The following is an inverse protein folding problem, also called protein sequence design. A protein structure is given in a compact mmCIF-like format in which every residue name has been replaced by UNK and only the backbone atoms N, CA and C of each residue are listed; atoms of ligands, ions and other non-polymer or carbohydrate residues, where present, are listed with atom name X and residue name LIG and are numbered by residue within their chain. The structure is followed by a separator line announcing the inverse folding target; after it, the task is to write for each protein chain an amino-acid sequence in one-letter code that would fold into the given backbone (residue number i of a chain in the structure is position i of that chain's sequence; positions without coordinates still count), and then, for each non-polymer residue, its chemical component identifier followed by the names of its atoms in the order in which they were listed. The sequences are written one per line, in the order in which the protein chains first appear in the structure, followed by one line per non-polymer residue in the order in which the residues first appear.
data_IF_623465293326
#
_entry.id   IF_623465293326
#
_cell.length_a   1.000
_cell.length_b   1.000
_cell.length_c   1.000
_cell.angle_alpha   90.00
_cell.angle_beta   90.00
_cell.angle_gamma   90.00
#
_symmetry.space_group_name_H-M   'P 1'
#
loop_
_entity.id
_entity.type
_entity.pdbx_description
1 polymer ?
#
# COMPACT_ATOMS: atom_id res chain seq x y z
N UNK A 1 16.75 49.52 -55.22
CA UNK A 1 15.35 48.53 -54.58
C UNK A 1 15.82 49.13 -52.48
N UNK A 2 14.84 49.23 -51.85
CA UNK A 2 14.79 50.40 -50.38
C UNK A 2 14.79 49.61 -49.57
N UNK A 3 15.38 48.61 -48.50
CA UNK A 3 15.73 48.02 -48.05
C UNK A 3 14.41 48.36 -46.60
N UNK A 4 13.62 48.42 -46.35
CA UNK A 4 13.04 48.53 -44.93
C UNK A 4 12.89 47.66 -44.05
N UNK A 5 14.36 47.63 -43.03
CA UNK A 5 14.28 46.88 -41.67
C UNK A 5 12.81 47.26 -40.88
N UNK A 6 12.23 46.59 -40.90
CA UNK A 6 11.44 46.47 -39.60
C UNK A 6 11.84 46.91 -38.14
N UNK A 7 10.82 48.19 -37.59
CA UNK A 7 11.50 48.20 -36.58
C UNK A 7 11.00 47.20 -35.03
N UNK A 8 11.29 46.39 -34.32
CA UNK A 8 11.12 45.80 -33.61
C UNK A 8 9.86 46.78 -32.39
N UNK A 9 8.48 46.32 -31.86
CA UNK A 9 7.42 47.00 -31.38
C UNK A 9 6.98 46.66 -29.96
N UNK A 10 8.31 47.21 -28.68
CA UNK A 10 7.77 47.06 -27.36
C UNK A 10 6.96 46.55 -26.83
N UNK A 11 5.76 47.01 -27.33
CA UNK A 11 4.21 46.61 -27.16
C UNK A 11 4.17 44.99 -27.65
N UNK A 12 4.31 44.93 -29.18
CA UNK A 12 3.93 43.45 -29.78
C UNK A 12 5.18 42.70 -29.07
N UNK A 13 6.24 43.20 -28.64
CA UNK A 13 6.71 41.85 -27.53
C UNK A 13 6.12 41.82 -26.33
N UNK A 14 5.85 43.08 -25.66
CA UNK A 14 5.37 42.76 -24.43
C UNK A 14 3.70 41.43 -25.07
N UNK A 15 3.25 42.07 -25.49
CA UNK A 15 2.00 40.92 -25.78
C UNK A 15 2.42 39.60 -26.43
N UNK A 16 2.89 39.26 -27.31
CA UNK A 16 3.90 38.21 -27.48
C UNK A 16 3.91 37.39 -26.35
N UNK A 17 5.09 38.21 -24.92
CA UNK A 17 5.77 37.69 -23.99
C UNK A 17 4.64 36.88 -23.62
N UNK A 18 3.84 38.14 -22.88
CA UNK A 18 2.52 37.70 -22.06
C UNK A 18 2.38 36.43 -22.55
N UNK A 19 1.32 36.28 -23.55
CA UNK A 19 0.79 35.55 -24.09
C UNK A 19 1.58 33.77 -24.06
N UNK A 20 2.45 34.11 -24.50
CA UNK A 20 3.75 32.90 -24.25
C UNK A 20 3.79 32.41 -23.19
N UNK A 21 4.10 33.26 -21.97
CA UNK A 21 4.34 32.76 -20.50
C UNK A 21 2.99 32.31 -19.98
N UNK A 22 1.43 32.89 -20.23
CA UNK A 22 0.24 32.14 -19.96
C UNK A 22 -0.01 31.07 -20.37
N UNK A 23 0.26 30.65 -21.58
CA UNK A 23 0.49 29.47 -22.46
C UNK A 23 1.07 28.27 -21.85
N UNK A 24 2.32 28.58 -21.45
CA UNK A 24 3.16 27.79 -20.45
C UNK A 24 2.74 27.47 -19.43
N UNK A 25 2.63 28.28 -18.81
CA UNK A 25 2.26 28.45 -16.88
C UNK A 25 0.69 27.14 -17.47
N UNK A 26 -0.09 27.81 -18.10
CA UNK A 26 -1.34 26.84 -17.78
C UNK A 26 -1.30 25.86 -18.34
N UNK A 27 -0.56 25.35 -19.63
CA UNK A 27 -0.30 23.69 -19.99
C UNK A 27 0.44 23.30 -19.13
N UNK A 28 1.18 23.47 -17.92
CA UNK A 28 2.40 23.17 -17.14
C UNK A 28 1.37 22.63 -15.84
N UNK A 29 0.54 24.08 -15.58
CA UNK A 29 -0.72 23.19 -14.39
C UNK A 29 -1.89 22.32 -14.80
N UNK A 30 -2.10 22.20 -16.44
CA UNK A 30 -3.07 21.45 -16.59
C UNK A 30 -2.96 19.99 -16.79
N UNK A 31 -1.27 20.12 -17.13
CA UNK A 31 -1.19 18.85 -17.73
C UNK A 31 -0.36 17.74 -16.36
N UNK A 32 0.03 18.56 -15.44
CA UNK A 32 1.03 18.13 -14.19
C UNK A 32 0.24 17.12 -13.49
N UNK A 33 -1.09 17.39 -13.14
CA UNK A 33 -1.98 16.04 -12.44
C UNK A 33 -1.36 14.59 -13.05
N UNK A 34 -1.76 14.83 -14.38
CA UNK A 34 -1.62 13.60 -15.55
C UNK A 34 -0.34 13.04 -16.46
N UNK A 35 0.94 14.48 -15.64
CA UNK A 35 1.90 13.52 -15.90
C UNK A 35 2.50 13.00 -14.26
N UNK A 36 1.83 13.72 -13.20
CA UNK A 36 1.88 13.10 -11.88
C UNK A 36 1.18 11.30 -11.82
N UNK A 37 0.05 11.53 -12.29
CA UNK A 37 -0.45 10.13 -12.21
C UNK A 37 0.56 9.30 -13.33
N UNK A 38 0.75 9.53 -14.61
CA UNK A 38 1.32 8.38 -15.61
C UNK A 38 3.07 8.20 -14.69
N UNK A 39 3.33 9.07 -13.93
CA UNK A 39 5.00 8.98 -13.17
C UNK A 39 4.55 7.68 -12.24
N UNK A 40 3.07 7.70 -11.08
CA UNK A 40 2.92 7.23 -10.33
C UNK A 40 2.44 5.80 -10.96
N UNK A 41 1.58 5.71 -12.00
CA UNK A 41 1.39 4.10 -12.47
C UNK A 41 2.90 3.49 -12.76
N UNK A 42 3.48 4.22 -13.35
CA UNK A 42 4.91 3.64 -13.83
C UNK A 42 5.65 2.88 -12.91
N UNK A 43 5.94 3.67 -11.73
CA UNK A 43 6.26 3.16 -10.52
C UNK A 43 5.62 2.26 -9.55
N UNK A 44 4.35 1.99 -9.57
CA UNK A 44 3.70 1.16 -9.61
C UNK A 44 3.71 -0.42 -10.57
N UNK A 45 4.07 -0.31 -11.97
CA UNK A 45 4.72 -1.15 -12.80
C UNK A 45 5.84 -1.65 -12.86
N UNK A 46 6.59 -0.73 -11.95
CA UNK A 46 8.09 -1.25 -11.55
C UNK A 46 8.36 -1.78 -10.28
N UNK A 47 7.08 -2.14 -9.34
CA UNK A 47 7.46 -3.16 -8.41
C UNK A 47 7.78 -4.49 -8.39
N UNK A 48 9.14 -4.86 -8.60
CA UNK A 48 9.14 -5.98 -9.15
C UNK A 48 8.47 -7.07 -8.34
N UNK A 49 7.94 -8.38 -8.97
CA UNK A 49 6.84 -9.85 -8.89
C UNK A 49 8.13 -9.84 -7.30
N UNK A 50 6.84 -10.08 -6.18
CA UNK A 50 7.54 -10.72 -5.18
C UNK A 50 8.41 -12.13 -5.53
N UNK A 51 9.20 -12.30 -5.27
CA UNK A 51 10.88 -13.08 -5.71
C UNK A 51 10.80 -14.10 -4.84
N UNK A 52 10.37 -13.76 -3.80
CA UNK A 52 10.28 -15.11 -2.22
C UNK A 52 9.96 -16.24 -2.42
N UNK A 53 10.34 -17.25 -2.54
CA UNK A 53 10.11 -18.73 -1.87
C UNK A 53 8.27 -18.83 -1.11
N UNK A 54 7.94 -19.05 -1.33
CA UNK A 54 6.96 -19.63 -1.05
C UNK A 54 6.93 -20.50 0.07
N UNK A 55 7.81 -21.11 0.24
CA UNK A 55 7.83 -22.50 0.58
C UNK A 55 8.72 -22.36 2.20
N UNK A 56 9.44 -21.34 2.82
CA UNK A 56 10.10 -20.43 3.93
C UNK A 56 8.94 -19.61 3.80
N UNK A 57 7.92 -19.78 4.77
CA UNK A 57 7.07 -18.32 5.19
C UNK A 57 7.94 -17.50 5.39
N UNK A 58 7.88 -16.28 4.73
CA UNK A 58 8.55 -15.09 4.97
C UNK A 58 7.49 -14.61 6.16
N UNK A 59 7.51 -14.89 6.89
CA UNK A 59 6.02 -14.55 7.95
C UNK A 59 5.65 -13.09 8.19
N UNK A 60 4.79 -12.63 7.80
CA UNK A 60 4.60 -11.07 7.93
C UNK A 60 3.36 -11.38 9.16
N UNK A 61 2.42 -12.36 9.72
CA UNK A 61 1.77 -12.50 10.14
C UNK A 61 1.96 -13.68 11.08
N UNK A 62 1.80 -13.62 12.79
CA UNK A 62 2.31 -14.33 13.12
C UNK A 62 0.60 -14.37 14.68
N UNK A 63 -0.12 -15.19 14.65
CA UNK A 63 -1.25 -15.45 15.50
C UNK A 63 -0.20 -16.17 16.79
N UNK A 64 -1.12 -15.57 18.20
CA UNK A 64 -0.36 -16.07 19.47
C UNK A 64 -1.81 -16.88 19.65
N UNK A 65 -0.78 -17.58 21.29
CA UNK A 65 -2.26 -18.14 21.80
C UNK A 65 -3.64 -17.46 22.76
N UNK A 66 -2.71 -16.04 22.79
CA UNK A 66 -3.98 -14.96 23.32
C UNK A 66 -4.63 -14.37 22.61
N UNK A 67 -5.12 -14.95 21.24
CA UNK A 67 -5.62 -14.35 19.98
C UNK A 67 -4.79 -12.89 19.06
N UNK A 68 -3.95 -12.76 19.66
CA UNK A 68 -3.16 -11.42 18.89
C UNK A 68 -2.16 -11.94 17.75
N UNK A 69 -2.78 -10.72 16.78
CA UNK A 69 -1.89 -10.76 15.64
C UNK A 69 -0.54 -10.17 15.52
N UNK A 70 0.34 -10.61 15.75
CA UNK A 70 1.80 -9.85 15.11
C UNK A 70 2.17 -9.57 13.66
N UNK A 71 2.14 -8.10 13.41
CA UNK A 71 2.19 -8.12 11.68
C UNK A 71 4.01 -7.97 11.68
N UNK A 72 4.89 -8.68 10.96
CA UNK A 72 5.91 -7.85 10.98
C UNK A 72 6.89 -7.16 10.29
N UNK A 73 6.77 -6.36 10.27
CA UNK A 73 7.11 -5.14 9.32
C UNK A 73 8.28 -4.72 8.27
N UNK A 74 8.93 -4.80 7.39
CA UNK A 74 10.34 -4.30 7.30
C UNK A 74 10.31 -3.37 7.35
N UNK A 75 9.46 -1.81 7.28
CA UNK A 75 9.92 -0.61 7.64
C UNK A 75 9.79 -0.37 8.78
N UNK A 76 10.90 0.83 8.71
CA UNK A 76 11.58 1.27 9.94
C UNK A 76 10.16 2.48 10.65
N UNK A 77 9.94 2.52 11.86
CA UNK A 77 8.98 3.31 12.32
C UNK A 77 10.43 4.60 13.56
N UNK A 78 10.14 5.64 12.98
CA UNK A 78 10.36 6.75 13.77
C UNK A 78 10.00 8.03 14.09
N UNK A 79 8.40 7.85 14.29
CA UNK A 79 7.36 8.64 14.31
C UNK A 79 6.54 9.10 13.41
N UNK A 80 6.62 8.59 12.05
CA UNK A 80 6.09 8.60 10.91
C UNK A 80 4.39 8.02 11.27
N UNK A 81 4.36 7.18 12.03
CA UNK A 81 3.03 5.97 12.23
C UNK A 81 2.93 5.20 10.96
N UNK A 82 4.12 4.74 10.16
CA UNK A 82 3.89 3.63 9.58
C UNK A 82 3.63 2.45 9.89
N UNK A 83 3.79 2.26 10.96
CA UNK A 83 3.06 0.97 12.03
C UNK A 83 1.42 0.58 12.58
N UNK A 84 1.18 1.75 12.15
CA UNK A 84 -0.30 2.34 13.12
C UNK A 84 -1.06 1.99 11.94
N UNK A 85 -0.44 2.54 10.37
CA UNK A 85 -1.23 2.46 9.14
C UNK A 85 -0.93 0.94 8.93
N UNK A 86 -0.35 0.34 8.69
CA UNK A 86 0.22 -1.06 8.50
C UNK A 86 -0.99 -1.98 9.30
N UNK A 87 -0.46 -2.00 10.31
CA UNK A 87 -1.49 -2.49 11.54
C UNK A 87 -3.41 -2.41 11.00
N UNK A 88 -3.90 -0.93 10.63
CA UNK A 88 -5.11 -0.76 10.35
C UNK A 88 -5.13 -1.18 8.86
N UNK A 89 -4.40 -1.66 8.17
CA UNK A 89 -4.85 -1.98 6.60
C UNK A 89 -5.17 -3.52 7.18
N UNK A 90 -4.11 -4.24 8.12
CA UNK A 90 -3.82 -5.52 8.34
C UNK A 90 -5.20 -6.04 9.18
N UNK A 91 -5.67 -5.26 9.86
CA UNK A 91 -6.87 -5.32 10.59
C UNK A 91 -7.98 -5.60 9.80
N UNK A 92 -8.13 -5.00 8.80
CA UNK A 92 -9.61 -4.21 8.03
C UNK A 92 -9.68 -5.92 7.25
N UNK A 93 -8.27 -6.66 6.59
CA UNK A 93 -8.70 -7.36 5.87
C UNK A 93 -8.26 -8.61 6.38
N UNK A 94 -7.97 -8.90 7.24
CA UNK A 94 -8.05 -10.00 8.52
C UNK A 94 -9.21 -10.37 9.14
N UNK A 95 -10.01 -8.91 9.79
CA UNK A 95 -11.40 -8.84 10.32
C UNK A 95 -11.20 -9.38 11.76
N UNK A 96 -9.72 -8.38 11.67
CA UNK A 96 -9.70 -8.42 13.61
C UNK A 96 -9.79 -7.48 14.49
N UNK A 97 -9.91 -7.24 15.31
CA UNK A 97 -9.89 -5.58 16.23
C UNK A 97 -8.85 -5.01 16.37
N UNK A 98 -8.59 -3.79 16.25
CA UNK A 98 -7.60 -3.33 16.16
C UNK A 98 -6.45 -3.36 17.44
N UNK A 99 -7.53 -3.58 18.52
CA UNK A 99 -6.47 -4.08 19.79
C UNK A 99 -6.08 -5.13 19.90
N UNK A 100 -6.20 -6.01 19.00
CA UNK A 100 -5.37 -7.43 18.64
C UNK A 100 -3.96 -7.38 18.14
N UNK A 101 -3.73 -6.23 16.83
CA UNK A 101 -2.76 -5.99 16.51
C UNK A 101 -1.72 -5.16 16.76
N UNK A 102 -0.47 -6.23 16.86
CA UNK A 102 1.10 -5.98 17.30
C UNK A 102 1.91 -5.86 16.00
N UNK A 103 2.36 -4.49 16.41
CA UNK A 103 3.39 -4.41 14.97
C UNK A 103 4.78 -4.92 15.62
N UNK A 104 5.51 -4.94 15.37
CA UNK A 104 7.15 -5.67 15.35
C UNK A 104 7.58 -5.42 14.07
N UNK A 105 9.07 -4.75 14.35
CA UNK A 105 9.90 -4.25 13.10
C UNK A 105 10.58 -5.84 12.83
N UNK A 106 10.87 -6.27 11.63
CA UNK A 106 11.10 -7.56 11.12
C UNK A 106 12.80 -7.01 10.60
N UNK A 107 13.80 -8.21 10.85
CA UNK A 107 14.83 -7.89 10.59
C UNK A 107 14.97 -7.85 9.30
N UNK A 108 16.08 -6.95 8.81
CA UNK A 108 16.05 -6.56 7.47
C UNK A 108 17.25 -7.57 6.10
N UNK A 109 17.26 -8.70 7.41
CA UNK A 109 18.47 -9.96 6.43
C UNK A 109 17.88 -10.71 6.26
N UNK A 110 16.40 -11.15 6.92
CA UNK A 110 16.02 -12.59 7.19
C UNK A 110 14.31 -12.15 7.12
N UNK A 111 13.96 -11.08 7.08
CA UNK A 111 12.44 -10.75 7.01
C UNK A 111 11.70 -10.55 5.61
N UNK A 112 10.83 -9.86 5.94
CA UNK A 112 10.09 -9.54 4.42
C UNK A 112 11.06 -8.89 3.57
N UNK A 113 11.48 -9.10 2.63
CA UNK A 113 12.15 -8.49 1.50
C UNK A 113 11.29 -7.77 1.10
N UNK A 114 11.12 -6.53 1.42
CA UNK A 114 10.88 -5.17 0.50
C UNK A 114 11.66 -4.55 -0.48
N UNK A 115 11.53 -3.92 -1.59
CA UNK A 115 12.96 -3.76 -2.58
C UNK A 115 12.45 -2.23 -1.86
N UNK A 116 11.72 -1.82 -1.31
CA UNK A 116 11.77 -0.47 -0.95
C UNK A 116 12.13 -0.30 0.32
N UNK A 117 12.93 0.61 1.06
CA UNK A 117 13.72 1.06 2.00
C UNK A 117 12.65 2.01 2.56
N UNK A 118 12.54 2.80 3.68
CA UNK A 118 11.98 3.68 4.35
C UNK A 118 12.20 4.90 4.02
N UNK A 119 11.36 5.47 3.03
CA UNK A 119 11.87 6.76 2.42
C UNK A 119 10.96 6.97 0.94
N UNK A 120 11.00 8.49 0.68
CA UNK A 120 10.61 8.62 -0.44
C UNK A 120 8.82 9.23 -0.11
N UNK A 121 8.50 9.25 1.09
CA UNK A 121 7.41 8.51 1.18
C UNK A 121 6.13 7.31 0.67
N UNK A 122 6.74 6.40 0.79
CA UNK A 122 6.11 5.02 -0.07
C UNK A 122 5.91 4.03 1.05
N UNK A 123 6.14 4.12 2.24
CA UNK A 123 6.02 3.43 3.11
C UNK A 123 5.03 2.15 3.27
N UNK A 124 3.13 3.34 2.91
CA UNK A 124 2.27 2.46 2.92
C UNK A 124 2.20 2.70 1.94
N UNK A 125 2.12 3.33 0.65
CA UNK A 125 1.53 2.54 -0.67
C UNK A 125 2.33 1.81 -1.32
N UNK A 126 3.67 1.11 -1.08
CA UNK A 126 4.38 -0.04 -1.00
C UNK A 126 4.32 -1.45 -1.02
N UNK A 127 3.66 -1.24 0.52
CA UNK A 127 3.17 -2.42 1.05
C UNK A 127 1.50 -2.27 1.22
N UNK A 128 0.84 -1.48 0.32
CA UNK A 128 -0.77 -1.63 0.74
C UNK A 128 -1.42 -2.74 0.03
N UNK A 129 -1.14 -3.05 -1.62
CA UNK A 129 -1.46 -3.88 -2.38
C UNK A 129 -1.30 -5.88 -1.79
N UNK A 130 0.39 -5.89 -1.59
CA UNK A 130 0.90 -7.50 -0.84
C UNK A 130 0.38 -7.58 0.54
N UNK A 131 -0.09 -6.77 1.28
CA UNK A 131 -0.19 -6.55 2.72
C UNK A 131 -1.49 -6.86 2.61
N UNK A 132 -2.66 -6.64 1.87
CA UNK A 132 -4.01 -6.91 1.52
C UNK A 132 -4.57 -8.30 1.33
N UNK A 133 -3.52 -8.45 0.12
CA UNK A 133 -3.47 -9.46 -0.39
C UNK A 133 -3.21 -10.87 0.90
N UNK A 134 -2.32 -10.68 1.20
CA UNK A 134 -1.40 -11.94 2.79
C UNK A 134 -2.29 -11.68 3.58
N UNK A 135 -3.08 -10.99 4.18
CA UNK A 135 -3.64 -10.57 4.92
C UNK A 135 -5.20 -11.41 4.75
N UNK A 136 -6.00 -11.28 3.53
CA UNK A 136 -6.98 -11.75 3.08
C UNK A 136 -7.06 -13.32 3.15
N UNK A 137 -5.76 -13.87 2.17
CA UNK A 137 -4.93 -14.74 2.16
C UNK A 137 -4.98 -15.83 3.41
N UNK A 138 -4.30 -14.88 4.48
CA UNK A 138 -4.37 -15.53 5.96
C UNK A 138 -5.54 -15.56 6.60
N UNK A 139 -6.33 -14.99 6.23
CA UNK A 139 -8.14 -15.11 7.14
C UNK A 139 -8.55 -16.45 6.44
N UNK A 140 -8.65 -16.47 5.01
CA UNK A 140 -9.04 -17.55 4.44
C UNK A 140 -8.19 -19.36 4.85
N UNK A 141 -6.83 -18.79 5.43
CA UNK A 141 -6.22 -19.92 5.48
C UNK A 141 -6.95 -20.21 7.05
N UNK A 142 -6.62 -19.69 7.92
CA UNK A 142 -7.79 -19.51 9.53
C UNK A 142 -9.52 -20.02 9.34
N UNK A 143 -9.72 -19.72 8.44
CA UNK A 143 -11.02 -20.30 8.06
C UNK A 143 -11.25 -21.53 8.03
N UNK A 144 -10.35 -21.73 7.23
CA UNK A 144 -10.49 -23.46 6.31
C UNK A 144 -9.80 -24.51 7.75
N UNK A 145 -9.44 -23.71 8.58
CA UNK A 145 -8.71 -24.39 9.52
C UNK A 145 -9.52 -25.10 10.60
N UNK A 146 -10.43 -23.70 10.72
CA UNK A 146 -11.51 -23.71 11.94
C UNK A 146 -12.83 -24.43 11.53
N UNK A 147 -13.08 -24.76 9.71
CA UNK A 147 -14.09 -25.23 9.78
C UNK A 147 -13.64 -26.77 10.12
N UNK A 148 -12.22 -27.30 9.76
CA UNK A 148 -12.00 -28.39 9.76
C UNK A 148 -12.09 -28.66 11.93
N UNK A 149 -11.65 -28.08 12.53
CA UNK A 149 -12.00 -28.12 14.24
C UNK A 149 -13.41 -28.32 14.61
N UNK A 150 -13.80 -27.49 13.77
CA UNK A 150 -15.81 -27.28 13.88
C UNK A 150 -16.15 -28.36 13.18
N UNK A 151 -15.48 -29.13 12.47
CA UNK A 151 -16.47 -30.07 11.16
C UNK A 151 -17.71 -29.93 10.95
N UNK A 152 -17.50 -28.44 10.19
CA UNK A 152 -18.40 -27.45 9.62
C UNK A 152 -17.76 -27.05 8.15
N UNK A 153 -19.41 -26.79 7.20
CA UNK A 153 -18.69 -26.20 5.84
C UNK A 153 -18.10 -24.83 5.78
N UNK A 154 -17.38 -24.53 5.33
CA UNK A 154 -16.38 -23.18 5.59
C UNK A 154 -17.33 -21.91 4.78
N UNK A 155 -18.56 -22.47 3.77
CA UNK A 155 -19.44 -21.18 3.54
C UNK A 155 -20.45 -20.81 4.57
N UNK A 156 -20.49 -21.48 5.93
CA UNK A 156 -21.32 -21.58 6.84
C UNK A 156 -20.38 -20.90 7.72
N UNK A 157 -19.24 -20.21 7.90
CA UNK A 157 -18.37 -19.66 9.02
C UNK A 157 -17.57 -18.45 8.75
N UNK A 158 -18.13 -17.29 9.21
CA UNK A 158 -17.50 -16.17 8.97
C UNK A 158 -16.32 -15.68 10.08
N UNK A 159 -15.62 -14.80 9.67
CA UNK A 159 -14.36 -14.33 10.25
C UNK A 159 -14.57 -12.92 10.66
N UNK A 160 -14.60 -12.72 12.01
CA UNK A 160 -15.23 -10.80 12.46
C UNK A 160 -14.45 -11.29 14.13
N UNK A 161 -13.78 -10.00 14.10
CA UNK A 161 -13.36 -9.37 15.41
C UNK A 161 -12.32 -10.76 15.45
N UNK A 162 -11.35 -11.44 14.94
CA UNK A 162 -10.61 -12.32 14.95
C UNK A 162 -10.98 -13.82 15.49
N UNK A 163 -12.36 -14.34 15.23
CA UNK A 163 -13.18 -15.15 16.00
C UNK A 163 -13.66 -15.77 14.72
N UNK A 164 -13.45 -16.88 14.29
CA UNK A 164 -14.65 -17.82 13.29
C UNK A 164 -15.94 -18.52 13.77
N UNK A 165 -16.78 -17.99 13.24
CA UNK A 165 -17.95 -18.65 14.20
C UNK A 165 -19.26 -19.24 12.94
N UNK A 166 -19.94 -19.75 13.10
CA UNK A 166 -21.70 -19.86 12.52
C UNK A 166 -22.62 -19.13 13.36
N UNK A 167 -22.48 -18.62 14.61
CA UNK A 167 -23.22 -18.31 14.64
C UNK A 167 -23.46 -18.76 16.17
N UNK A 168 -23.08 -20.10 16.28
CA UNK A 168 -23.61 -20.83 17.45
C UNK A 168 -22.30 -21.33 18.08
N UNK A 169 -21.21 -21.84 17.49
CA UNK A 169 -20.05 -22.48 17.36
C UNK A 169 -19.30 -21.24 16.94
N UNK A 170 -17.55 -21.13 17.41
CA UNK A 170 -16.77 -20.30 17.79
C UNK A 170 -15.55 -20.20 17.83
N UNK A 171 -14.45 -20.17 17.36
CA UNK A 171 -13.15 -20.51 17.41
C UNK A 171 -12.41 -19.19 17.43
N UNK A 172 -11.58 -18.59 18.49
CA UNK A 172 -10.81 -17.61 17.71
C UNK A 172 -9.29 -18.16 17.06
N UNK A 173 -8.59 -17.00 16.19
CA UNK A 173 -7.74 -17.44 15.34
C UNK A 173 -6.39 -18.23 16.16
#
# INVERSE_FOLDING_TARGET
MSNRKKKFSRRRFLIRATIGMGVLVGTALVTRPLWRRSLASIANTTEPPYLGNTKDASIWFEVTADNKVILYSPKVEMGQGTFTGLAQIAADELGVDFSQMMVKHAPSITGNVDPFATGGSTSISSLWEPLRELAATFREMLKKEAAKLLELPIEDLKATKGIVTNGTESISY
#
